data_IF_576346789423
#
_entry.id   IF_576346789423
#
_cell.length_a   1.000
_cell.length_b   1.000
_cell.length_c   1.000
_cell.angle_alpha   90.00
_cell.angle_beta   90.00
_cell.angle_gamma   90.00
#
_symmetry.space_group_name_H-M   'P 1'
#
loop_
_entity.id
_entity.type
_entity.pdbx_description
1 polymer ?
#
# COMPACT_ATOMS: atom_id res chain seq x y z
N UNK A 1 -11.06 -1.02 10.23
CA UNK A 1 -10.45 -1.95 8.71
C UNK A 1 -10.45 -0.55 8.14
N UNK A 2 -9.29 -0.50 7.47
CA UNK A 2 -9.85 0.46 5.56
C UNK A 2 -8.97 -0.31 4.97
N UNK A 3 -9.39 -0.34 3.87
CA UNK A 3 -8.77 -0.96 3.06
C UNK A 3 -9.60 0.24 0.83
N UNK A 4 -8.54 -0.46 0.14
CA UNK A 4 -8.92 0.05 -1.02
C UNK A 4 -9.56 -0.56 -2.32
N UNK A 5 -10.03 -0.81 -2.96
CA UNK A 5 -11.40 -1.36 -4.02
C UNK A 5 -11.00 -0.30 -5.62
N UNK A 6 -10.25 -1.04 -5.95
CA UNK A 6 -9.37 -0.76 -7.55
C UNK A 6 -10.02 -1.26 -8.74
N UNK A 7 -9.69 -0.60 -9.61
CA UNK A 7 -10.02 -1.02 -11.11
C UNK A 7 -8.85 -1.00 -11.63
N UNK A 8 -7.93 -2.01 -11.86
CA UNK A 8 -6.39 -2.09 -11.73
C UNK A 8 -6.00 -3.31 -13.24
N UNK A 9 -6.64 -2.66 -14.22
CA UNK A 9 -5.98 -3.66 -15.37
C UNK A 9 -4.55 -3.63 -16.02
N UNK A 10 -4.41 -4.58 -16.41
CA UNK A 10 -2.89 -4.88 -16.76
C UNK A 10 -2.41 -4.86 -17.85
N UNK A 11 -1.26 -4.48 -18.16
CA UNK A 11 -1.10 -4.02 -19.86
C UNK A 11 0.38 -4.29 -19.91
N UNK A 12 1.23 -4.44 -20.91
CA UNK A 12 2.31 -4.55 -21.17
C UNK A 12 3.13 -3.82 -22.12
N UNK A 13 4.41 -3.67 -21.82
CA UNK A 13 5.29 -2.80 -22.49
C UNK A 13 5.82 -3.17 -23.24
N UNK A 14 6.19 -3.18 -25.27
CA UNK A 14 6.74 -3.97 -25.85
C UNK A 14 8.12 -3.59 -25.65
N UNK A 15 9.04 -2.64 -25.15
CA UNK A 15 10.51 -1.84 -25.64
C UNK A 15 10.66 -1.45 -24.17
N UNK A 16 10.73 -2.32 -23.19
CA UNK A 16 11.06 -1.89 -21.80
C UNK A 16 11.83 -2.91 -20.97
N UNK A 17 12.33 -2.56 -20.14
CA UNK A 17 12.82 -3.78 -18.77
C UNK A 17 11.87 -4.19 -17.90
N UNK A 18 10.83 -3.34 -17.67
CA UNK A 18 9.72 -3.50 -16.79
C UNK A 18 8.52 -4.05 -17.70
N UNK A 19 8.28 -5.00 -18.37
CA UNK A 19 7.58 -5.78 -19.24
C UNK A 19 5.80 -5.40 -19.13
N UNK A 20 5.63 -5.74 -17.50
CA UNK A 20 4.05 -5.58 -16.85
C UNK A 20 3.99 -4.08 -16.37
N UNK A 21 2.65 -3.57 -16.65
CA UNK A 21 2.46 -2.58 -15.48
C UNK A 21 1.08 -2.65 -15.38
N UNK A 22 0.60 -1.51 -14.43
CA UNK A 22 -0.95 -1.60 -14.26
C UNK A 22 -1.16 -0.13 -14.27
N UNK A 23 -2.67 0.56 -14.29
CA UNK A 23 -2.94 1.91 -14.26
C UNK A 23 -4.26 1.76 -13.09
N UNK A 24 -4.34 1.93 -12.46
CA UNK A 24 -5.85 2.57 -11.49
C UNK A 24 -6.78 3.22 -12.51
N UNK A 25 -7.50 2.48 -12.85
CA UNK A 25 -8.48 3.11 -13.58
C UNK A 25 -9.33 4.04 -12.92
N UNK A 26 -10.52 3.79 -11.82
CA UNK A 26 -10.97 4.09 -10.84
C UNK A 26 -10.51 3.12 -9.64
N UNK A 27 -10.91 3.94 -8.34
CA UNK A 27 -10.67 3.70 -7.11
C UNK A 27 -11.32 4.37 -5.90
N UNK A 28 -11.48 3.99 -4.83
CA UNK A 28 -12.08 4.46 -3.57
C UNK A 28 -11.82 3.96 -2.06
N UNK A 29 -11.93 4.42 -1.21
CA UNK A 29 -11.50 3.79 0.02
C UNK A 29 -12.83 3.40 0.55
N UNK A 30 -12.62 2.40 1.31
CA UNK A 30 -13.90 1.56 2.15
C UNK A 30 -13.13 1.33 3.69
N UNK A 31 -14.32 1.30 4.54
CA UNK A 31 -13.77 1.29 6.18
C UNK A 31 -15.28 0.30 6.55
N UNK A 32 -14.14 -0.67 7.27
CA UNK A 32 -15.13 -2.04 8.22
C UNK A 32 -15.48 -1.55 9.52
N UNK A 33 -16.66 -1.26 10.07
CA UNK A 33 -16.92 -1.28 11.40
C UNK A 33 -17.19 -2.60 12.19
N UNK A 34 -16.43 -2.80 12.97
CA UNK A 34 -16.34 -4.35 13.35
C UNK A 34 -17.73 -4.31 14.27
N UNK A 35 -18.30 -3.06 15.11
CA UNK A 35 -19.62 -3.53 15.94
C UNK A 35 -20.63 -3.25 15.03
N UNK A 36 -20.59 -2.98 13.93
CA UNK A 36 -22.14 -3.02 12.88
C UNK A 36 -21.83 -4.22 12.47
N UNK A 37 -20.83 -4.40 12.37
CA UNK A 37 -20.18 -5.33 10.92
C UNK A 37 -20.81 -4.55 9.55
N UNK A 38 -20.76 -3.22 9.37
CA UNK A 38 -20.91 -2.92 8.23
C UNK A 38 -19.41 -2.12 7.75
N UNK A 39 -19.80 -1.92 5.89
CA UNK A 39 -19.11 -1.50 5.32
C UNK A 39 -19.42 -0.22 5.11
N UNK A 40 -17.91 1.12 4.96
CA UNK A 40 -18.99 2.20 4.22
C UNK A 40 -18.03 2.74 3.83
N UNK A 41 -18.18 3.88 3.17
CA UNK A 41 -17.26 4.97 2.18
C UNK A 41 -17.65 6.42 2.68
N UNK A 42 -16.97 7.66 2.29
CA UNK A 42 -17.36 8.72 2.50
C UNK A 42 -16.55 9.46 1.14
N UNK A 43 -17.71 11.04 0.94
CA UNK A 43 -17.01 11.84 0.00
C UNK A 43 -15.53 12.40 0.07
N UNK A 44 -15.07 12.40 1.75
CA UNK A 44 -14.17 13.05 2.42
C UNK A 44 -12.62 12.39 1.84
N UNK A 45 -12.87 10.79 1.98
CA UNK A 45 -11.85 10.08 1.45
C UNK A 45 -12.00 9.51 -0.09
N UNK A 46 -12.94 9.61 -0.39
CA UNK A 46 -13.58 8.69 -2.02
C UNK A 46 -14.32 9.87 -2.20
N UNK A 47 -13.34 10.83 -4.05
CA UNK A 47 -13.70 11.26 -4.30
C UNK A 47 -13.95 10.85 -6.08
N UNK A 48 -14.90 11.07 -6.64
CA UNK A 48 -15.13 10.50 -8.21
C UNK A 48 -13.76 11.06 -8.94
N UNK A 49 -13.64 12.44 -8.68
CA UNK A 49 -12.30 13.01 -9.69
C UNK A 49 -11.36 12.55 -9.27
N UNK A 50 -11.03 11.76 -8.19
CA UNK A 50 -9.62 11.12 -7.87
C UNK A 50 -9.40 9.68 -7.64
N UNK A 51 -7.76 9.01 -7.34
CA UNK A 51 -8.12 8.01 -7.29
C UNK A 51 -7.15 7.91 -5.62
N UNK A 52 -7.85 6.87 -5.06
CA UNK A 52 -7.49 6.96 -3.40
C UNK A 52 -7.28 5.58 -3.34
N UNK A 53 -5.95 5.04 -2.80
CA UNK A 53 -5.39 4.10 -2.86
C UNK A 53 -4.89 3.61 -1.41
N UNK A 54 -4.33 2.71 -1.06
CA UNK A 54 -2.82 2.57 0.18
C UNK A 54 -3.48 2.94 1.59
N UNK A 55 -4.27 3.10 1.71
CA UNK A 55 -5.05 3.27 3.36
C UNK A 55 -3.87 2.54 4.41
N UNK A 56 -3.44 3.25 5.41
CA UNK A 56 -2.65 3.06 6.88
C UNK A 56 -3.69 4.05 7.98
N UNK A 57 -3.63 3.55 9.02
CA UNK A 57 -3.87 3.97 10.02
C UNK A 57 -3.18 4.00 10.81
N UNK A 58 -2.52 5.21 11.56
CA UNK A 58 -1.73 5.97 12.62
C UNK A 58 -1.88 4.71 13.70
N UNK A 59 -0.96 4.31 14.59
CA UNK A 59 -1.11 3.62 15.33
C UNK A 59 -2.00 3.62 16.81
N UNK A 60 -2.46 4.75 17.05
CA UNK A 60 -3.28 5.28 17.68
C UNK A 60 -5.28 5.10 17.30
N UNK A 61 -5.09 5.05 15.95
CA UNK A 61 -6.35 5.26 15.26
C UNK A 61 -7.02 6.16 14.73
N UNK A 62 -6.42 7.34 15.16
CA UNK A 62 -7.20 9.10 14.88
C UNK A 62 -6.64 9.50 13.38
N UNK A 63 -6.16 8.94 13.11
CA UNK A 63 -5.68 9.37 11.53
C UNK A 63 -5.67 8.14 10.77
N UNK A 64 -6.06 8.28 9.30
CA UNK A 64 -6.15 7.40 8.38
C UNK A 64 -5.35 8.41 7.28
N UNK A 65 -4.11 7.67 7.12
CA UNK A 65 -3.04 7.83 5.72
C UNK A 65 -3.18 7.53 4.65
N UNK A 66 -3.48 8.04 3.27
CA UNK A 66 -3.61 7.25 2.00
C UNK A 66 -3.22 8.06 1.26
N UNK A 67 -3.22 7.35 -0.28
CA UNK A 67 -2.46 8.24 -1.43
C UNK A 67 -3.66 8.20 -2.08
N UNK A 68 -3.45 9.79 -2.66
CA UNK A 68 -4.52 10.21 -3.53
C UNK A 68 -3.99 10.86 -4.77
N UNK A 69 -4.51 11.01 -5.86
CA UNK A 69 -3.91 11.51 -7.45
C UNK A 69 -5.05 11.79 -7.89
N UNK A 70 -5.23 13.29 -8.91
CA UNK A 70 -5.96 13.53 -10.05
C UNK A 70 -6.41 12.82 -11.02
N UNK A 71 -7.53 11.96 -10.86
CA UNK A 71 -7.82 11.37 -12.39
C UNK A 71 -7.85 12.48 -13.75
N UNK A 72 -7.22 11.77 -14.12
CA UNK A 72 -6.99 12.69 -15.89
C UNK A 72 -7.78 11.93 -17.20
N UNK A 73 -8.70 11.68 -16.60
CA UNK A 73 -9.91 10.23 -17.77
C UNK A 73 -10.76 10.87 -17.08
N UNK A 74 -12.29 11.05 -17.97
CA UNK A 74 -13.91 10.50 -17.58
C UNK A 74 -14.15 9.37 -17.73
N UNK A 75 -13.60 8.44 -19.62
CA UNK A 75 -14.36 7.01 -19.31
C UNK A 75 -13.01 6.70 -20.50
N UNK A 76 -12.32 6.14 -19.94
CA UNK A 76 -10.73 5.45 -20.40
C UNK A 76 -11.30 4.41 -21.60
N UNK A 77 -11.14 5.63 -23.12
CA UNK A 77 -11.47 4.91 -24.26
C UNK A 77 -10.12 3.90 -25.03
N UNK A 78 -9.42 3.90 -24.11
CA UNK A 78 -8.39 3.38 -24.64
C UNK A 78 -7.25 2.77 -23.43
N UNK A 79 -6.42 1.47 -23.76
CA UNK A 79 -5.78 0.70 -22.00
C UNK A 79 -4.36 0.61 -22.56
N UNK A 80 -3.48 1.07 -22.27
CA UNK A 80 -3.89 1.98 -20.56
C UNK A 80 -4.29 3.74 -21.54
N UNK A 81 -4.75 4.59 -20.51
CA UNK A 81 -5.03 5.95 -20.86
C UNK A 81 -3.77 6.74 -21.25
N UNK A 82 -3.52 7.38 -22.60
CA UNK A 82 -2.78 7.89 -23.09
C UNK A 82 -1.93 9.42 -21.86
N UNK A 83 -2.60 9.42 -20.67
CA UNK A 83 -1.72 10.12 -19.96
C UNK A 83 -1.77 9.31 -18.29
N UNK A 84 -1.48 7.98 -18.58
CA UNK A 84 -1.50 7.42 -17.39
C UNK A 84 -0.34 7.63 -17.13
N UNK A 85 1.01 8.43 -17.29
CA UNK A 85 2.28 8.42 -16.80
C UNK A 85 2.10 9.77 -16.02
N UNK A 86 1.08 10.51 -16.23
CA UNK A 86 1.73 11.95 -15.92
C UNK A 86 1.21 11.74 -14.21
N UNK A 87 -0.20 10.37 -14.05
CA UNK A 87 -0.29 10.72 -12.57
C UNK A 87 0.36 10.01 -11.81
N UNK A 88 0.57 11.34 -10.45
CA UNK A 88 1.41 10.99 -9.27
C UNK A 88 0.26 11.14 -8.41
N UNK A 89 0.51 10.42 -7.06
CA UNK A 89 -0.31 10.51 -5.90
C UNK A 89 0.61 11.04 -4.79
N UNK A 90 -0.30 12.24 -4.16
CA UNK A 90 0.32 13.03 -2.94
C UNK A 90 -0.15 11.60 -2.02
N UNK A 91 0.70 12.31 -0.57
CA UNK A 91 0.64 11.62 0.24
C UNK A 91 -0.09 12.34 1.25
N UNK A 92 -1.62 11.68 2.00
CA UNK A 92 -2.66 12.78 2.25
C UNK A 92 -2.68 11.92 3.53
N UNK A 93 -3.51 12.75 5.12
CA UNK A 93 -4.07 12.37 6.06
C UNK A 93 -5.41 12.79 6.28
N UNK A 94 -6.58 11.87 6.73
CA UNK A 94 -7.51 12.48 7.32
C UNK A 94 -8.01 12.36 9.17
N UNK A 95 -8.65 12.58 9.76
CA UNK A 95 -8.65 12.01 11.18
C UNK A 95 -10.17 11.70 10.91
N UNK A 96 -10.13 10.82 11.82
CA UNK A 96 -11.63 9.94 12.40
C UNK A 96 -12.06 9.97 13.44
N UNK A 97 -13.45 10.67 13.86
CA UNK A 97 -13.56 10.40 15.10
C UNK A 97 -14.83 9.40 15.01
N UNK A 98 -14.45 8.16 15.87
CA UNK A 98 -14.80 6.66 15.52
C UNK A 98 -16.28 6.62 16.67
N UNK A 99 -16.69 7.67 17.72
CA UNK A 99 -17.46 8.11 18.59
C UNK A 99 -18.49 8.73 17.96
N UNK A 100 -18.55 9.69 17.14
CA UNK A 100 -19.52 10.27 16.61
C UNK A 100 -19.98 10.09 14.60
N UNK A 101 -18.65 8.81 14.40
CA UNK A 101 -18.61 8.17 13.15
C UNK A 101 -18.18 9.25 12.13
N UNK A 102 -17.69 10.22 11.88
CA UNK A 102 -17.50 11.41 11.23
C UNK A 102 -15.54 11.82 10.77
N UNK A 103 -15.24 12.05 9.41
CA UNK A 103 -14.56 12.35 8.88
C UNK A 103 -13.84 14.23 9.56
N UNK A 104 -12.56 14.36 9.58
CA UNK A 104 -12.61 15.52 10.02
C UNK A 104 -11.78 16.38 8.04
N UNK A 105 -10.60 17.17 8.50
CA UNK A 105 -10.40 17.79 7.26
C UNK A 105 -9.04 17.15 6.76
N UNK A 106 -8.84 17.26 5.30
CA UNK A 106 -7.96 16.60 4.22
C UNK A 106 -6.97 17.52 4.56
N UNK A 107 -5.65 16.84 4.92
CA UNK A 107 -4.32 17.21 5.69
C UNK A 107 -3.28 16.40 4.04
N UNK A 108 -2.84 17.74 3.22
CA UNK A 108 -1.32 16.69 2.87
C UNK A 108 -0.54 17.10 3.05
N UNK A 109 0.18 15.58 3.71
CA UNK A 109 1.56 15.67 4.03
C UNK A 109 2.77 15.54 3.38
N UNK A 110 2.69 14.88 2.29
CA UNK A 110 3.47 15.16 1.02
C UNK A 110 3.23 14.92 -0.61
N UNK A 111 3.11 16.47 -0.95
CA UNK A 111 2.51 16.41 -2.22
C UNK A 111 3.54 15.62 -3.50
N UNK A 112 3.25 15.28 -4.06
CA UNK A 112 4.08 14.45 -5.69
C UNK A 112 5.06 15.73 -6.50
N UNK A 113 4.07 16.93 -6.40
CA UNK A 113 4.86 17.77 -7.02
C UNK A 113 6.11 18.34 -6.06
N UNK A 114 6.33 18.41 -4.94
CA UNK A 114 7.62 18.77 -3.80
C UNK A 114 7.87 17.45 -4.40
N UNK A 115 7.83 16.33 -3.72
CA UNK A 115 8.23 14.97 -4.39
C UNK A 115 8.87 14.73 -5.66
N UNK A 116 8.46 15.21 -6.24
CA UNK A 116 9.00 15.02 -7.94
C UNK A 116 8.65 14.02 -8.69
N UNK A 117 8.15 13.08 -7.28
CA UNK A 117 7.94 11.52 -7.48
C UNK A 117 6.46 11.95 -7.06
N UNK A 118 5.93 9.94 -7.88
CA UNK A 118 4.64 9.56 -7.05
C UNK A 118 4.91 8.51 -5.99
N UNK A 119 4.03 8.77 -4.65
CA UNK A 119 4.14 8.53 -3.35
C UNK A 119 3.23 7.06 -3.37
N UNK A 120 3.52 6.00 -2.67
CA UNK A 120 2.74 4.78 -2.54
C UNK A 120 3.19 4.02 -1.12
N UNK A 121 2.00 3.55 -1.06
CA UNK A 121 2.05 2.29 0.08
C UNK A 121 2.53 2.95 1.48
N UNK A 122 2.47 3.93 2.30
CA UNK A 122 2.93 3.95 3.49
C UNK A 122 2.22 3.52 4.66
N UNK A 123 2.65 3.25 5.46
CA UNK A 123 3.30 2.63 6.79
C UNK A 123 3.56 3.12 7.77
N UNK A 124 2.51 3.10 8.56
CA UNK A 124 2.88 3.43 10.27
C UNK A 124 3.80 2.37 10.92
N UNK A 125 5.08 3.00 11.88
CA UNK A 125 5.25 1.75 12.89
C UNK A 125 4.65 2.18 13.94
N UNK A 126 4.38 0.84 14.91
CA UNK A 126 3.69 0.79 15.80
C UNK A 126 3.81 1.42 16.76
N UNK A 127 5.01 2.43 16.93
CA UNK A 127 5.25 3.56 17.95
C UNK A 127 4.92 4.64 17.82
N UNK A 128 4.18 4.73 16.36
CA UNK A 128 4.04 6.01 15.88
C UNK A 128 4.87 7.36 15.22
N UNK A 129 6.05 6.59 15.57
CA UNK A 129 7.09 7.47 15.08
C UNK A 129 7.97 7.79 13.50
N UNK A 130 7.59 6.96 12.88
CA UNK A 130 8.19 6.78 11.59
C UNK A 130 7.18 6.31 10.53
N UNK A 131 6.83 6.87 9.68
CA UNK A 131 6.50 6.34 8.46
C UNK A 131 7.23 6.53 7.46
N UNK A 132 7.16 4.53 7.15
CA UNK A 132 7.68 4.61 5.26
C UNK A 132 6.68 4.21 4.13
N UNK A 133 7.29 4.68 3.06
CA UNK A 133 6.40 4.95 1.98
C UNK A 133 7.26 4.82 0.66
N UNK A 134 7.14 4.30 -0.10
CA UNK A 134 7.64 3.92 -1.97
C UNK A 134 7.37 5.24 -2.68
N UNK A 135 8.34 5.54 -3.35
CA UNK A 135 8.19 6.70 -4.62
C UNK A 135 8.46 5.70 -5.99
N UNK A 136 7.72 6.04 -6.69
CA UNK A 136 7.88 6.00 -8.03
C UNK A 136 7.96 6.59 -9.37
N UNK A 137 8.00 6.23 -10.15
CA UNK A 137 7.57 7.55 -11.69
C UNK A 137 6.77 8.33 -11.99
N UNK A 138 6.00 7.24 -11.77
CA UNK A 138 3.49 7.58 -11.97
C UNK A 138 2.94 6.41 -11.04
N UNK A 139 1.51 6.63 -11.28
CA UNK A 139 1.24 5.44 -10.49
C UNK A 139 0.90 5.02 -9.24
N UNK A 140 0.61 4.49 -9.08
CA UNK A 140 0.50 4.05 -7.37
C UNK A 140 1.35 2.38 -7.34
N UNK A 141 2.06 1.45 -8.37
CA UNK A 141 2.15 0.33 -8.39
C UNK A 141 3.96 0.31 -8.30
N UNK A 142 4.68 0.09 -6.93
CA UNK A 142 6.16 0.28 -7.16
C UNK A 142 6.75 -1.17 -7.47
N UNK A 143 5.85 -2.47 -7.57
CA UNK A 143 6.81 -3.54 -8.11
C UNK A 143 6.67 -3.82 -9.11
N UNK A 144 6.17 -2.61 -10.17
CA UNK A 144 6.64 -2.52 -11.62
C UNK A 144 7.60 -1.77 -11.80
N UNK A 145 7.84 -1.19 -10.99
CA UNK A 145 8.90 -0.10 -11.72
C UNK A 145 10.37 -0.19 -10.72
N UNK A 146 11.32 -0.19 -11.68
CA UNK A 146 12.84 -0.52 -11.21
C UNK A 146 13.23 0.95 -10.45
N UNK A 147 12.33 1.87 -10.54
CA UNK A 147 12.98 3.38 -9.94
C UNK A 147 12.19 3.35 -8.61
N UNK A 148 11.67 2.67 -8.16
CA UNK A 148 10.73 2.67 -6.85
C UNK A 148 11.68 2.18 -5.41
N UNK A 149 11.60 3.33 -4.76
CA UNK A 149 12.94 3.32 -3.18
C UNK A 149 11.95 3.64 -2.15
N UNK A 150 12.48 3.10 -1.20
CA UNK A 150 11.98 3.55 0.20
C UNK A 150 12.99 4.83 0.75
N UNK A 151 11.74 5.32 1.05
CA UNK A 151 11.47 6.58 1.99
C UNK A 151 11.56 6.72 3.49
N UNK A 152 12.01 6.89 4.01
CA UNK A 152 10.98 7.04 5.84
C UNK A 152 11.05 8.60 6.38
N UNK A 153 9.74 9.07 6.78
CA UNK A 153 9.80 10.52 7.30
C UNK A 153 9.58 10.28 9.07
N UNK A 154 9.86 11.38 9.45
CA UNK A 154 9.58 11.40 10.80
C UNK A 154 8.64 12.30 11.19
N UNK A 155 7.13 11.19 11.91
CA UNK A 155 6.04 11.95 11.93
C UNK A 155 6.25 12.86 13.41
N UNK A 156 6.95 12.11 14.10
CA UNK A 156 7.38 12.97 15.66
C UNK A 156 8.30 14.18 15.75
N UNK A 157 8.94 14.74 14.60
CA UNK A 157 9.31 15.74 14.30
C UNK A 157 8.46 16.72 13.52
N UNK A 158 7.68 15.71 13.23
CA UNK A 158 6.64 16.63 12.35
C UNK A 158 5.46 17.44 12.58
N UNK A 159 5.48 16.44 13.90
CA UNK A 159 4.58 17.00 15.13
C UNK A 159 5.19 18.29 15.54
N UNK A 160 6.04 18.07 16.55
CA UNK A 160 6.75 19.38 17.03
C UNK A 160 7.18 20.23 16.58
N UNK A 161 7.75 20.21 14.71
CA UNK A 161 7.98 21.43 14.31
C UNK A 161 6.60 21.54 12.51
N UNK A 162 6.12 20.88 12.88
CA UNK A 162 5.27 21.31 11.41
C UNK A 162 5.52 21.13 10.09
N UNK A 163 6.71 20.49 10.37
CA UNK A 163 7.24 20.25 8.65
C UNK A 163 7.25 18.13 9.07
N UNK A 164 7.08 18.12 7.27
CA UNK A 164 7.12 16.61 7.09
C UNK A 164 8.79 16.00 6.49
N UNK A 165 9.61 15.99 7.38
CA UNK A 165 11.03 16.09 6.67
C UNK A 165 11.26 14.42 6.30
N UNK A 166 11.90 14.28 5.11
CA UNK A 166 11.62 12.46 4.65
C UNK A 166 13.05 12.05 4.24
N UNK A 167 13.24 11.35 4.06
CA UNK A 167 14.91 10.73 3.24
C UNK A 167 14.70 9.75 2.60
N UNK A 168 15.49 9.32 1.71
CA UNK A 168 15.73 8.39 0.69
C UNK A 168 16.80 7.44 1.70
N UNK A 169 15.95 6.18 1.54
CA UNK A 169 17.18 4.92 2.66
C UNK A 169 18.13 4.66 1.92
N UNK A 170 19.25 4.09 2.28
CA UNK A 170 20.81 3.89 2.25
C UNK A 170 20.27 2.53 1.69
N UNK A 171 19.49 1.45 2.33
CA UNK A 171 19.00 0.24 2.13
C UNK A 171 18.85 -0.30 0.65
N UNK A 172 17.92 0.68 -0.26
CA UNK A 172 17.68 0.62 -1.51
C UNK A 172 18.28 0.20 -2.38
N UNK A 173 18.35 -0.69 -3.52
CA UNK A 173 19.29 -1.27 -4.18
C UNK A 173 19.20 -0.42 -5.33
N UNK A 174 19.22 -1.03 -6.68
CA UNK A 174 19.35 -0.91 -8.30
C UNK A 174 18.29 -1.22 -8.65
N UNK A 175 17.19 -2.00 -7.90
CA UNK A 175 15.49 -2.58 -8.17
C UNK A 175 14.88 -1.91 -8.06
N UNK A 176 13.59 -2.53 -8.02
CA UNK A 176 12.18 -1.83 -6.94
C UNK A 176 12.43 -2.37 -6.23
N UNK A 177 12.16 -1.70 -4.85
CA UNK A 177 11.36 -1.61 -3.55
C UNK A 177 10.24 -1.17 -3.65
N UNK A 178 9.54 -2.27 -2.59
CA UNK A 178 7.96 -1.92 -2.65
C UNK A 178 7.47 -2.91 -1.11
N UNK A 179 6.31 -2.53 -1.07
CA UNK A 179 5.86 -2.99 0.65
C UNK A 179 6.89 -2.97 1.45
N UNK A 180 5.85 -2.80 2.24
CA UNK A 180 6.99 -2.55 4.06
C UNK A 180 5.99 -2.93 4.92
N UNK A 181 6.64 -3.51 6.19
CA UNK A 181 5.41 -4.14 7.09
C UNK A 181 6.69 -3.91 8.23
N UNK A 182 5.76 -2.89 9.26
CA UNK A 182 6.95 -2.88 10.46
C UNK A 182 6.71 -3.72 11.57
N UNK A 183 7.79 -4.28 12.54
CA UNK A 183 7.67 -4.87 13.60
C UNK A 183 6.89 -4.74 14.80
N UNK A 184 6.32 -5.21 15.86
CA UNK A 184 5.57 -4.75 16.83
C UNK A 184 6.36 -3.95 17.52
N UNK A 185 7.54 -3.87 17.64
CA UNK A 185 8.39 -3.02 18.84
C UNK A 185 9.12 -2.01 17.91
N UNK A 186 8.62 -1.67 16.63
CA UNK A 186 9.42 -0.75 16.23
C UNK A 186 10.56 -0.49 15.29
N UNK A 187 11.01 -1.53 15.50
CA UNK A 187 12.74 -1.60 15.47
C UNK A 187 13.21 -2.87 14.09
N UNK A 188 12.79 -3.77 13.44
CA UNK A 188 12.66 -4.18 12.46
C UNK A 188 11.37 -3.95 11.14
N UNK A 189 12.21 -4.13 9.96
CA UNK A 189 10.90 -3.70 9.16
C UNK A 189 11.00 -4.87 8.06
N UNK A 190 10.28 -5.70 7.56
CA UNK A 190 9.96 -6.73 6.39
C UNK A 190 9.22 -5.80 4.89
N UNK A 191 10.13 -5.85 3.99
CA UNK A 191 9.95 -5.15 2.86
C UNK A 191 10.18 -6.21 1.70
N UNK A 192 9.51 -6.03 0.10
CA UNK A 192 9.51 -6.46 -0.61
C UNK A 192 10.78 -6.04 -1.57
N UNK A 193 11.77 -6.82 -2.21
CA UNK A 193 12.87 -6.11 -3.32
C UNK A 193 13.07 -7.09 -4.55
N UNK A 194 13.06 -6.76 -5.33
CA UNK A 194 13.60 -7.16 -6.74
C UNK A 194 14.93 -7.32 -7.03
N UNK A 195 15.80 -7.04 -6.00
CA UNK A 195 17.10 -6.89 -5.90
C UNK A 195 18.25 -7.99 -6.58
N UNK A 196 18.16 -9.01 -6.23
CA UNK A 196 18.76 -9.94 -6.81
C UNK A 196 18.72 -10.11 -8.13
N UNK A 197 17.82 -10.30 -8.82
CA UNK A 197 17.93 -10.54 -10.16
C UNK A 197 16.84 -10.04 -11.15
N UNK A 198 15.98 -9.09 -10.90
CA UNK A 198 14.73 -8.20 -11.33
C UNK A 198 13.69 -8.55 -11.59
N UNK A 199 13.67 -9.76 -11.42
CA UNK A 199 11.88 -10.36 -11.56
C UNK A 199 11.03 -10.88 -10.50
N UNK A 200 11.54 -11.21 -8.99
CA UNK A 200 10.59 -12.20 -8.62
C UNK A 200 10.97 -10.70 -7.19
N UNK A 201 10.01 -10.79 -6.83
CA UNK A 201 10.11 -9.78 -5.39
C UNK A 201 10.46 -11.11 -4.13
N UNK A 202 11.70 -10.60 -3.43
CA UNK A 202 11.76 -11.59 -2.19
C UNK A 202 11.58 -10.60 -1.24
N UNK A 203 11.10 -11.38 0.10
CA UNK A 203 11.32 -10.50 1.77
C UNK A 203 12.53 -10.49 1.81
N UNK A 204 12.76 -8.96 2.33
CA UNK A 204 14.11 -8.69 2.71
C UNK A 204 13.72 -8.15 4.46
N UNK A 205 14.68 -8.18 5.09
CA UNK A 205 14.42 -8.21 6.76
C UNK A 205 15.92 -6.52 7.17
N UNK A 206 15.23 -5.52 7.84
CA UNK A 206 16.35 -4.46 8.15
C UNK A 206 16.02 -3.96 9.58
N UNK A 207 17.20 -4.13 10.80
CA UNK A 207 16.97 -3.07 11.62
C UNK A 207 16.68 -1.67 11.34
N UNK A 208 15.57 -1.10 12.17
CA UNK A 208 16.05 0.26 12.04
C UNK A 208 16.15 0.46 13.98
N UNK A 209 17.45 1.43 14.01
CA UNK A 209 17.59 1.67 15.16
C UNK A 209 16.84 2.92 15.44
N UNK A 210 16.91 3.75 17.22
CA UNK A 210 15.90 4.22 17.42
C UNK A 210 16.05 5.90 16.82
N UNK A 211 17.04 6.06 16.36
CA UNK A 211 17.45 6.93 15.31
C UNK A 211 16.89 7.33 13.78
N UNK A 212 16.03 6.28 13.87
CA UNK A 212 15.89 5.65 12.45
C UNK A 212 16.61 5.59 11.19
N UNK A 213 17.48 5.13 11.50
CA UNK A 213 19.15 4.46 10.58
C UNK A 213 18.36 2.83 10.69
N UNK A 214 18.59 3.25 8.94
CA UNK A 214 17.85 1.72 8.74
C UNK A 214 18.90 0.72 8.19
N UNK A 215 19.35 -0.58 8.37
CA UNK A 215 20.94 -1.22 8.93
C UNK A 215 20.99 -1.78 7.38
N UNK A 216 21.98 -2.26 6.88
CA UNK A 216 22.34 -3.75 5.81
C UNK A 216 21.08 -4.46 5.62
N UNK A 217 20.31 -4.88 4.88
CA UNK A 217 18.90 -5.46 4.92
C UNK A 217 19.71 -7.11 4.71
N UNK A 218 18.73 -8.15 5.12
CA UNK A 218 19.32 -9.73 5.26
C UNK A 218 17.95 -10.36 3.94
N UNK A 219 18.67 -11.01 3.17
CA UNK A 219 17.60 -11.64 2.60
C UNK A 219 16.41 -12.78 3.88
N UNK A 220 15.20 -12.81 3.92
CA UNK A 220 14.61 -13.90 4.82
C UNK A 220 15.01 -15.12 4.80
N UNK A 221 16.15 -15.65 5.97
CA UNK A 221 16.54 -16.93 5.93
C UNK A 221 15.43 -17.77 5.41
N UNK A 222 16.05 -19.16 5.22
CA UNK A 222 14.79 -20.45 5.02
C UNK A 222 15.85 -21.63 5.67
N UNK A 223 14.94 -22.69 6.28
CA UNK A 223 15.78 -24.08 6.08
C UNK A 223 16.60 -24.71 4.99
N UNK A 224 16.68 -24.44 3.78
CA UNK A 224 17.72 -24.71 2.61
C UNK A 224 17.94 -22.99 2.15
N UNK A 225 19.41 -22.84 2.74
CA UNK A 225 20.15 -21.69 2.40
C UNK A 225 19.92 -21.51 0.40
N UNK A 226 19.65 -22.82 -0.54
CA UNK A 226 19.54 -22.44 -2.33
C UNK A 226 18.14 -22.56 -2.23
N UNK A 227 16.97 -22.37 -0.90
CA UNK A 227 15.51 -22.58 -1.07
C UNK A 227 15.30 -21.45 -2.38
N UNK A 228 15.91 -19.98 -2.39
CA UNK A 228 15.66 -19.01 -3.41
C UNK A 228 16.23 -19.13 -4.89
N UNK A 229 17.12 -19.86 -5.12
CA UNK A 229 17.62 -20.31 -6.87
C UNK A 229 16.92 -20.92 -6.69
N UNK A 230 15.95 -22.16 -6.83
CA UNK A 230 15.02 -22.78 -7.60
C UNK A 230 13.79 -22.25 -7.23
N UNK A 231 13.28 -21.77 -5.98
CA UNK A 231 11.96 -20.75 -5.89
C UNK A 231 11.23 -19.63 -7.17
N UNK A 232 10.37 -20.15 -7.84
CA UNK A 232 9.59 -19.58 -9.10
C UNK A 232 8.72 -18.52 -8.64
N UNK A 233 8.43 -18.70 -7.19
CA UNK A 233 7.19 -18.23 -6.32
C UNK A 233 7.59 -16.20 -6.11
N UNK A 234 6.81 -15.95 -5.95
CA UNK A 234 6.86 -14.22 -5.82
C UNK A 234 6.44 -14.01 -4.98
N UNK A 235 6.89 -13.08 -3.40
CA UNK A 235 6.20 -12.92 -1.76
C UNK A 235 6.65 -11.72 -1.90
N UNK A 236 5.51 -10.66 -2.56
CA UNK A 236 5.22 -9.25 -2.75
C UNK A 236 4.65 -8.54 -1.50
N UNK A 237 3.67 -9.19 -0.44
CA UNK A 237 3.27 -8.56 0.82
C UNK A 237 4.28 -9.19 1.93
N UNK A 238 5.05 -9.06 2.46
CA UNK A 238 5.85 -9.39 3.93
C UNK A 238 4.85 -8.89 4.71
N UNK A 239 4.45 -9.56 5.36
CA UNK A 239 3.78 -8.90 6.88
C UNK A 239 4.61 -9.96 8.18
N UNK A 240 4.50 -8.95 8.85
CA UNK A 240 5.30 -8.93 10.11
C UNK A 240 4.05 -9.11 11.43
N UNK A 241 4.04 -10.28 12.05
CA UNK A 241 2.69 -10.48 12.89
C UNK A 241 3.42 -11.17 13.83
N UNK A 242 2.52 -10.55 15.12
CA UNK A 242 2.88 -11.24 16.27
C UNK A 242 2.42 -12.94 16.68
N UNK A 243 1.61 -13.50 15.87
CA UNK A 243 1.25 -14.86 16.06
C UNK A 243 0.56 -15.22 14.98
N UNK A 244 0.50 -16.72 15.19
CA UNK A 244 -0.05 -17.61 14.45
C UNK A 244 -1.19 -17.10 13.50
N UNK A 245 -1.63 -17.16 12.54
CA UNK A 245 -2.83 -17.21 11.51
C UNK A 245 -3.57 -17.83 11.73
N UNK A 246 -4.68 -17.80 12.76
CA UNK A 246 -5.37 -18.85 13.02
C UNK A 246 -6.56 -19.25 11.82
N UNK A 247 -6.76 -18.61 10.81
CA UNK A 247 -7.19 -19.09 9.98
C UNK A 247 -6.64 -19.60 8.36
N UNK A 248 -7.25 -21.20 8.21
CA UNK A 248 -6.14 -21.75 6.91
C UNK A 248 -6.89 -20.72 5.60
N UNK A 249 -6.00 -21.34 4.98
CA UNK A 249 -6.15 -20.92 3.65
C UNK A 249 -7.32 -21.17 2.92
N UNK A 250 -7.93 -22.93 2.74
CA UNK A 250 -9.40 -23.23 2.68
C UNK A 250 -10.38 -22.48 3.32
N UNK A 251 -10.17 -22.18 4.21
CA UNK A 251 -11.76 -21.53 5.14
C UNK A 251 -11.43 -19.75 4.59
N UNK A 252 -10.46 -19.25 4.53
CA UNK A 252 -10.57 -18.50 3.60
C UNK A 252 -11.13 -17.94 2.13
N UNK A 253 -10.55 -19.41 1.50
CA UNK A 253 -11.00 -19.64 0.09
C UNK A 253 -12.09 -19.88 -0.02
N UNK A 254 -12.97 -20.56 0.94
CA UNK A 254 -14.38 -21.24 1.56
C UNK A 254 -15.52 -19.34 1.64
N UNK A 255 -15.01 -19.03 2.45
CA UNK A 255 -15.18 -17.00 2.43
C UNK A 255 -15.55 -16.40 1.33
N UNK A 256 -14.49 -16.36 0.60
CA UNK A 256 -14.08 -15.16 -0.70
C UNK A 256 -15.09 -16.04 -2.29
N UNK A 257 -15.27 -17.44 -2.05
CA UNK A 257 -16.10 -18.07 -2.84
C UNK A 257 -17.72 -17.90 -2.28
N UNK A 258 -18.04 -17.70 -1.47
CA UNK A 258 -19.42 -18.01 -0.64
C UNK A 258 -20.15 -16.71 -1.70
N UNK A 259 -21.51 -17.03 -1.77
CA UNK A 259 -22.66 -16.13 -2.33
C UNK A 259 -22.76 -14.94 -0.68
N UNK A 260 -22.31 -15.27 -0.26
CA UNK A 260 -22.35 -13.76 1.22
C UNK A 260 -21.67 -12.72 0.88
N UNK A 261 -22.21 -12.01 0.47
CA UNK A 261 -21.76 -10.20 0.05
C UNK A 261 -21.92 -9.46 1.53
N UNK A 262 -20.77 -9.00 1.72
CA UNK A 262 -21.32 -7.29 2.33
C UNK A 262 -21.16 -5.96 1.67
N UNK A 263 -22.16 -5.59 1.54
CA UNK A 263 -22.02 -4.34 0.31
C UNK A 263 -21.69 -3.36 1.20
N UNK A 264 -20.70 -2.30 0.35
CA UNK A 264 -20.39 -1.03 0.73
C UNK A 264 -21.58 -0.11 0.77
N UNK A 265 -21.93 0.42 1.99
CA UNK A 265 -22.98 1.43 1.68
C UNK A 265 -22.76 2.45 1.05
N UNK A 266 -23.81 2.53 0.01
CA UNK A 266 -24.01 3.05 -1.21
C UNK A 266 -23.77 4.74 -1.16
N UNK A 267 -22.80 5.90 -0.89
CA UNK A 267 -22.82 6.95 -0.67
C UNK A 267 -23.41 7.86 -1.76
N UNK A 268 -22.68 6.91 -3.36
CA UNK A 268 -23.02 7.10 -4.77
C UNK A 268 -23.82 6.13 -5.66
N UNK A 269 -24.74 6.51 -5.72
CA UNK A 269 -26.08 6.26 -6.70
C UNK A 269 -25.63 5.38 -7.73
N UNK A 270 -24.62 5.70 -8.23
CA UNK A 270 -23.53 5.28 -9.52
C UNK A 270 -22.50 5.01 -9.69
N UNK A 271 -22.34 4.15 -8.54
CA UNK A 271 -20.89 3.17 -8.49
C UNK A 271 -21.64 1.90 -9.22
N UNK A 272 -22.49 1.09 -8.71
CA UNK A 272 -23.13 -0.57 -9.27
C UNK A 272 -22.65 -0.61 -10.69
N UNK A 273 -23.00 0.27 -11.71
CA UNK A 273 -22.12 -0.15 -13.04
C UNK A 273 -20.70 0.66 -13.35
N UNK A 274 -19.49 0.98 -12.21
CA UNK A 274 -18.39 1.14 -13.04
C UNK A 274 -17.31 0.69 -12.06
N UNK A 275 -17.80 -0.69 -11.90
CA UNK A 275 -17.44 -2.15 -11.17
C UNK A 275 -17.88 -3.57 -11.90
N UNK A 276 -17.61 -3.34 -13.02
CA UNK A 276 -17.73 -4.74 -13.63
C UNK A 276 -16.58 -6.00 -13.46
N UNK A 277 -17.73 -6.74 -11.96
CA UNK A 277 -16.82 -8.10 -11.78
C UNK A 277 -16.05 -9.08 -12.93
N UNK A 278 -14.83 -9.05 -13.18
CA UNK A 278 -13.97 -10.08 -12.31
C UNK A 278 -12.45 -9.40 -11.89
N UNK A 279 -12.45 -8.45 -11.67
CA UNK A 279 -10.83 -8.59 -11.80
C UNK A 279 -10.38 -7.10 -10.65
N UNK A 280 -11.39 -7.14 -9.59
CA UNK A 280 -11.18 -6.10 -8.35
C UNK A 280 -10.36 -6.72 -7.58
N UNK A 281 -8.96 -6.01 -7.29
CA UNK A 281 -7.64 -6.06 -6.03
C UNK A 281 -8.03 -5.74 -4.87
N UNK A 282 -8.93 -6.29 -4.08
CA UNK A 282 -9.01 -5.58 -2.62
C UNK A 282 -7.50 -6.00 -2.40
N UNK A 283 -6.62 -4.32 -1.64
CA UNK A 283 -5.68 -4.10 -1.34
C UNK A 283 -6.02 -4.08 0.70
N UNK A 284 -6.06 -5.29 1.04
CA UNK A 284 -6.53 -5.39 2.34
C UNK A 284 -5.10 -6.46 3.38
N UNK A 285 -5.46 -5.82 4.33
CA UNK A 285 -3.76 -6.02 5.29
C UNK A 285 -3.93 -7.47 5.62
N UNK A 286 -4.81 -8.82 4.79
CA UNK A 286 -4.96 -9.82 4.79
C UNK A 286 -4.72 -10.81 3.85
N UNK A 287 -3.15 -11.54 4.52
CA UNK A 287 -2.25 -12.53 4.40
C UNK A 287 -2.52 -13.37 3.31
N UNK A 288 -1.44 -13.88 2.35
CA UNK A 288 -1.12 -15.28 1.78
C UNK A 288 -1.00 -15.61 2.84
N UNK A 289 -0.36 -17.24 2.59
CA UNK A 289 0.73 -17.74 4.13
C UNK A 289 1.93 -17.71 3.75
N UNK A 290 2.87 -16.78 3.70
CA UNK A 290 4.63 -16.37 3.79
C UNK A 290 4.75 -15.35 5.09
N UNK A 291 3.98 -15.54 6.26
CA UNK A 291 3.85 -15.01 6.95
C UNK A 291 4.98 -15.28 8.07
N UNK A 292 5.85 -13.63 8.82
CA UNK A 292 6.64 -14.00 9.44
C UNK A 292 6.11 -13.62 11.10
N UNK A 293 6.82 -14.54 11.99
CA UNK A 293 6.49 -14.44 12.74
C UNK A 293 7.62 -13.80 13.95
N UNK A 294 7.05 -12.92 14.72
CA UNK A 294 8.28 -12.63 15.90
C UNK A 294 7.97 -12.97 17.21
N UNK A 295 9.30 -13.36 17.37
CA UNK A 295 9.51 -14.01 18.70
C UNK A 295 9.79 -13.50 19.91
#
# INVERSE_FOLDING_TARGET
>A
AAYSINHLPRFYHFARNEVRDTVDLNSLLAYYLLDSKTVKTSPEISKKSRLETWPAWSADGRYLYFCSAAMLWSEPNELPPKRYKEVKYDLVRISYDIESDRWGELETVLSAEDAGLSIAMPRISPDGHWLLFCTCNYGCFPPWQQSSDLYLMDLKAAQETGQYKYRRLQINSGQSESWTSWSSNSRWIAFSSKRRHGVFTRPYLSYVDQQGKVHKPILLPQKDPLFYDSCLDTYSIPELVTQPVQATGEKLGRVVRSSRKIEVENIFNGLKDALPWPWVTVICDICRPDLLFEN
#
